data_IF_902203574413
#
_entry.id   IF_902203574413
#
_cell.length_a   1.000
_cell.length_b   1.000
_cell.length_c   1.000
_cell.angle_alpha   90.00
_cell.angle_beta   90.00
_cell.angle_gamma   90.00
#
_symmetry.space_group_name_H-M   'P 1'
#
loop_
_entity.id
_entity.type
_entity.pdbx_description
1 polymer ?
#
# COMPACT_ATOMS: atom_id res chain seq x y z
N UNK A 1 -5.84 -11.71 11.27
CA UNK A 1 -5.37 -11.01 10.24
C UNK A 1 -5.46 -8.89 10.30
N UNK A 2 -4.26 -8.96 10.03
CA UNK A 2 -4.33 -7.52 10.51
C UNK A 2 -4.53 -6.78 9.35
N UNK A 3 -5.08 -5.93 9.05
CA UNK A 3 -4.59 -4.13 8.49
C UNK A 3 -4.14 -3.36 8.60
N UNK A 4 -3.39 -3.06 6.93
CA UNK A 4 -1.92 -1.78 7.72
C UNK A 4 -2.39 -0.77 6.82
N UNK A 5 -2.74 0.20 7.48
CA UNK A 5 -2.61 1.55 6.77
C UNK A 5 -1.20 2.24 6.53
N UNK A 6 -1.59 2.82 4.83
CA UNK A 6 0.05 3.33 4.75
C UNK A 6 -0.82 4.74 3.93
N UNK A 7 0.50 5.76 4.27
CA UNK A 7 0.18 6.87 3.29
C UNK A 7 1.28 6.53 1.94
N UNK A 8 0.50 7.18 0.87
CA UNK A 8 1.07 7.30 -0.23
C UNK A 8 0.97 8.62 -1.21
N UNK A 9 2.60 8.95 -1.72
CA UNK A 9 2.35 10.07 -2.16
C UNK A 9 2.87 9.93 -3.72
N UNK A 10 2.05 10.45 -4.52
CA UNK A 10 2.38 10.31 -6.11
C UNK A 10 1.31 9.48 -7.07
N UNK A 11 0.07 9.62 -5.98
CA UNK A 11 -1.26 8.86 -6.84
C UNK A 11 -1.71 9.99 -7.29
N UNK A 12 -1.62 9.84 -8.70
CA UNK A 12 -2.51 11.13 -9.71
C UNK A 12 -3.20 10.61 -10.73
N UNK A 13 -3.22 9.09 -10.47
CA UNK A 13 -4.47 8.69 -12.09
C UNK A 13 -4.79 7.29 -11.29
N UNK A 14 -5.71 6.69 -12.61
CA UNK A 14 -6.02 5.23 -12.66
C UNK A 14 -4.88 4.31 -12.60
N UNK A 15 -3.80 4.32 -13.65
CA UNK A 15 -2.96 3.68 -13.48
C UNK A 15 -1.94 3.36 -12.17
N UNK A 16 -2.08 4.62 -11.26
CA UNK A 16 -1.45 4.75 -10.14
C UNK A 16 -1.96 3.55 -9.57
N UNK A 17 -3.11 3.68 -9.14
CA UNK A 17 -3.93 2.84 -8.44
C UNK A 17 -3.65 1.04 -9.13
N UNK A 18 -3.32 0.57 -10.14
CA UNK A 18 -3.38 -0.18 -10.80
C UNK A 18 -1.64 -0.91 -10.34
N UNK A 19 -0.62 0.44 -10.58
CA UNK A 19 0.63 -0.03 -10.27
C UNK A 19 1.09 -0.58 -8.45
N UNK A 20 0.32 0.26 -8.14
CA UNK A 20 0.20 -0.42 -6.48
C UNK A 20 -0.32 -1.16 -6.21
N UNK A 21 -1.48 -1.42 -6.48
CA UNK A 21 -2.17 -2.87 -6.51
C UNK A 21 -1.06 -3.63 -6.60
N UNK A 22 -0.89 -4.06 -7.51
CA UNK A 22 0.36 -4.86 -8.58
C UNK A 22 1.49 -5.31 -7.99
N UNK A 23 2.42 -3.90 -7.36
CA UNK A 23 3.43 -3.89 -6.17
C UNK A 23 2.63 -4.83 -5.24
N UNK A 24 1.61 -4.39 -4.38
CA UNK A 24 1.77 -5.20 -3.08
C UNK A 24 0.79 -6.69 -3.46
N UNK A 25 0.58 -7.20 -4.55
CA UNK A 25 -0.02 -7.99 -4.62
C UNK A 25 0.93 -9.22 -4.67
N UNK A 26 2.42 -8.67 -5.58
CA UNK A 26 3.61 -9.89 -5.81
C UNK A 26 3.97 -10.24 -4.45
N UNK A 27 3.35 -9.86 -3.23
CA UNK A 27 3.75 -10.29 -1.85
C UNK A 27 2.55 -11.43 -1.47
N UNK A 28 3.64 -12.47 -1.19
CA UNK A 28 2.96 -13.54 -1.49
C UNK A 28 1.88 -13.93 -0.29
N UNK A 29 1.81 -13.00 1.34
CA UNK A 29 1.12 -12.83 2.00
C UNK A 29 0.30 -12.12 2.21
N UNK A 30 0.01 -11.58 1.32
CA UNK A 30 -1.05 -9.95 1.35
C UNK A 30 -2.31 -10.60 0.14
N UNK A 31 -3.39 -10.50 1.45
CA UNK A 31 -4.99 -11.03 0.93
C UNK A 31 -5.76 -10.15 0.11
N UNK A 32 -5.31 -8.56 0.80
CA UNK A 32 -6.40 -7.88 -0.07
C UNK A 32 -5.61 -6.44 -0.09
N UNK A 33 -5.94 -5.55 -1.49
CA UNK A 33 -5.27 -3.94 -1.41
C UNK A 33 -6.65 -3.29 -1.52
N UNK A 34 -6.63 -2.02 -0.92
CA UNK A 34 -7.71 -1.27 -1.10
C UNK A 34 -6.96 -0.13 -1.01
N UNK A 35 -6.74 0.65 -2.13
CA UNK A 35 -7.01 2.29 -2.48
C UNK A 35 -7.53 3.48 -2.19
N UNK A 36 -7.32 4.36 -1.54
CA UNK A 36 -8.13 5.57 -1.73
C UNK A 36 -6.97 6.32 -2.31
N UNK A 37 -7.77 6.44 -3.46
CA UNK A 37 -6.82 7.38 -4.36
C UNK A 37 -7.17 9.25 -3.52
N UNK A 38 -8.08 9.37 -3.67
CA UNK A 38 -8.41 10.71 -2.99
C UNK A 38 -7.47 11.29 -1.28
N UNK A 39 -7.31 10.24 -0.61
CA UNK A 39 -7.03 10.79 0.29
C UNK A 39 -5.52 10.31 0.32
N UNK A 40 -5.18 9.37 -0.51
CA UNK A 40 -3.53 8.96 -0.64
C UNK A 40 -3.39 7.74 0.17
N UNK A 41 -4.57 7.57 0.65
CA UNK A 41 -4.38 5.89 1.62
C UNK A 41 -4.63 4.54 0.65
N UNK A 42 -3.89 3.74 1.44
CA UNK A 42 -3.71 2.02 0.99
C UNK A 42 -4.00 1.66 2.21
N UNK A 43 -5.25 0.69 1.72
CA UNK A 43 -4.95 -0.41 3.05
C UNK A 43 -5.12 -1.78 2.62
N UNK A 44 -4.21 -2.78 3.28
CA UNK A 44 -3.53 -3.92 3.09
C UNK A 44 -3.96 -4.74 4.17
N UNK A 45 -4.56 -5.96 3.64
CA UNK A 45 -4.51 -7.08 4.64
C UNK A 45 -3.86 -8.20 4.75
N UNK A 46 -3.55 -8.25 5.27
CA UNK A 46 -1.99 -9.93 5.68
C UNK A 46 -2.40 -10.49 7.00
N UNK A 47 -1.94 -11.46 7.01
CA UNK A 47 -1.62 -12.57 8.56
C UNK A 47 -0.80 -11.47 9.08
N UNK A 48 0.34 -10.81 8.60
CA UNK A 48 1.20 -10.01 9.94
C UNK A 48 0.92 -8.96 9.79
N UNK A 49 1.35 -8.19 11.02
CA UNK A 49 1.63 -6.45 10.76
C UNK A 49 2.38 -5.81 10.42
N UNK A 50 3.16 -6.56 9.83
CA UNK A 50 4.93 -5.87 8.95
C UNK A 50 4.29 -5.19 7.95
N UNK A 51 4.99 -4.02 7.76
CA UNK A 51 4.60 -3.00 6.67
C UNK A 51 5.89 -2.62 5.86
N UNK A 52 7.09 -2.92 6.81
CA UNK A 52 8.81 -2.65 5.94
C UNK A 52 8.74 -3.03 4.33
N UNK A 53 8.34 -4.46 4.14
CA UNK A 53 8.12 -4.76 2.36
C UNK A 53 7.50 -4.33 1.58
N UNK A 54 5.84 -3.30 2.65
CA UNK A 54 5.23 -3.00 1.75
C UNK A 54 5.46 -1.80 1.17
N UNK A 55 6.07 -1.28 2.48
CA UNK A 55 6.67 0.42 1.88
C UNK A 55 7.74 0.30 0.85
N UNK A 56 8.52 -0.81 1.32
CA UNK A 56 9.50 -1.26 0.45
C UNK A 56 9.11 -1.07 -1.07
N UNK A 57 8.18 -2.17 -1.01
CA UNK A 57 7.46 -2.33 -2.83
C UNK A 57 7.08 -1.13 -3.22
N UNK A 58 6.39 -0.14 -2.53
CA UNK A 58 5.51 1.05 -3.32
C UNK A 58 6.89 2.35 -3.20
N UNK A 59 8.07 2.30 -2.47
CA UNK A 59 9.17 2.89 -2.82
C UNK A 59 9.86 2.73 -4.11
N UNK A 60 9.57 1.13 -4.39
CA UNK A 60 10.67 0.01 -5.24
C UNK A 60 10.03 1.05 -7.02
N UNK A 61 8.20 1.36 -7.03
CA UNK A 61 8.19 1.43 -8.00
C UNK A 61 7.86 3.23 -8.12
N UNK A 62 8.19 4.06 -7.16
CA UNK A 62 8.60 5.13 -7.31
C UNK A 62 7.42 6.45 -6.48
N UNK A 63 6.75 5.38 -5.75
CA UNK A 63 5.93 6.46 -4.68
C UNK A 63 6.82 6.55 -3.57
N UNK A 64 6.23 7.01 -2.94
CA UNK A 64 6.72 7.31 -1.24
C UNK A 64 5.43 7.08 -0.60
N UNK A 65 6.15 5.97 0.33
CA UNK A 65 4.88 5.19 1.02
C UNK A 65 5.50 5.33 2.77
N UNK A 66 4.57 6.00 3.54
CA UNK A 66 4.87 5.83 4.73
C UNK A 66 3.68 4.93 5.74
N UNK A 67 3.60 4.78 6.88
CA UNK A 67 2.42 3.77 8.07
C UNK A 67 2.01 4.97 8.37
N UNK A 68 0.81 4.96 8.41
CA UNK A 68 -0.23 5.72 8.57
C UNK A 68 -0.60 5.13 10.28
N UNK A 69 0.34 5.67 11.14
CA UNK A 69 -0.67 6.02 12.01
C UNK A 69 -1.78 6.27 12.60
N UNK A 70 -2.50 5.66 12.54
CA UNK A 70 -3.65 6.25 12.66
C UNK A 70 -4.32 6.43 14.66
N UNK A 71 -4.10 6.84 15.32
CA UNK A 71 -4.72 6.55 16.47
C UNK A 71 -5.66 7.28 17.11
#
# INVERSE_FOLDING_TARGET
MSQIHLNVQGIDSAASIDVIIKALALLEDVKDVHVDWESGRVQVTRPSNRSDDLIHALNKVGYLASLDQDE
#
